data_IF_507206406301
#
_entry.id   IF_507206406301
#
_cell.length_a   1.000
_cell.length_b   1.000
_cell.length_c   1.000
_cell.angle_alpha   90.00
_cell.angle_beta   90.00
_cell.angle_gamma   90.00
#
_symmetry.space_group_name_H-M   'P 1'
#
loop_
_entity.id
_entity.type
_entity.pdbx_description
1 polymer ?
#
# COMPACT_ATOMS: atom_id res chain seq x y z
N UNK A 1 -14.05 18.84 22.33
CA UNK A 1 -13.76 18.44 21.01
C UNK A 1 -14.11 19.49 19.77
N UNK A 2 -14.99 19.58 19.16
CA UNK A 2 -15.20 20.03 18.37
C UNK A 2 -14.50 21.76 17.77
N UNK A 3 -14.83 22.22 19.11
CA UNK A 3 -13.89 23.68 18.79
C UNK A 3 -12.86 23.67 19.23
N UNK A 4 -12.00 22.48 19.55
CA UNK A 4 -10.43 22.78 19.90
C UNK A 4 -10.11 22.07 18.51
N UNK A 5 -10.97 21.56 17.70
CA UNK A 5 -10.33 20.58 16.34
C UNK A 5 -9.86 21.76 15.19
N UNK A 6 -11.05 22.78 15.25
CA UNK A 6 -11.49 23.79 14.83
C UNK A 6 -10.36 24.88 14.83
N UNK A 7 -10.26 24.98 16.01
CA UNK A 7 -8.98 25.94 16.42
C UNK A 7 -7.66 25.22 16.06
N UNK A 8 -7.36 24.15 16.09
CA UNK A 8 -6.15 23.26 15.67
C UNK A 8 -5.69 23.33 14.14
N UNK A 9 -7.13 23.19 13.60
CA UNK A 9 -6.57 22.86 11.94
C UNK A 9 -6.95 24.35 11.28
N UNK A 10 -7.35 25.21 12.13
CA UNK A 10 -7.03 26.95 11.29
C UNK A 10 -5.69 27.76 12.25
N UNK A 11 -4.95 26.73 12.68
CA UNK A 11 -3.82 27.50 13.61
C UNK A 11 -2.75 26.59 12.28
N UNK A 12 -3.39 25.45 11.94
CA UNK A 12 -2.09 24.73 11.33
C UNK A 12 -2.11 24.45 9.90
N UNK A 13 -3.22 25.19 9.28
CA UNK A 13 -4.15 25.17 8.04
C UNK A 13 -4.20 24.03 7.33
N UNK A 14 -4.39 23.35 8.12
CA UNK A 14 -4.58 21.60 7.33
C UNK A 14 -5.36 21.27 8.90
N UNK A 15 -6.67 20.08 8.42
CA UNK A 15 -7.16 19.21 8.85
C UNK A 15 -6.20 18.50 9.79
N UNK A 16 -6.42 18.06 11.33
CA UNK A 16 -5.25 17.87 11.96
C UNK A 16 -5.78 16.21 12.63
N UNK A 17 -4.46 15.60 12.85
CA UNK A 17 -4.73 14.18 13.54
C UNK A 17 -4.36 14.42 15.35
N UNK A 18 -5.02 13.24 16.15
CA UNK A 18 -5.05 14.75 17.57
C UNK A 18 -4.71 13.22 18.21
N UNK A 19 -4.11 12.95 18.96
CA UNK A 19 -3.95 11.89 20.07
C UNK A 19 -4.24 12.58 21.47
N UNK A 20 -4.94 12.09 22.11
CA UNK A 20 -5.21 12.96 23.62
C UNK A 20 -5.44 12.03 24.71
N UNK A 21 -5.58 12.32 26.15
CA UNK A 21 -6.08 11.62 26.82
C UNK A 21 -7.00 12.74 27.61
N UNK A 22 -7.83 11.94 28.50
CA UNK A 22 -9.19 12.35 29.43
C UNK A 22 -8.81 12.24 30.65
N UNK A 23 -9.02 13.02 31.70
CA UNK A 23 -8.71 12.83 33.18
C UNK A 23 -10.38 13.40 33.73
N UNK A 24 -11.15 12.74 34.50
CA UNK A 24 -12.07 13.47 35.44
C UNK A 24 -11.41 13.40 36.61
N UNK A 25 -11.62 14.76 37.22
CA UNK A 25 -11.10 14.82 38.30
C UNK A 25 -12.81 15.29 39.15
N UNK A 26 -12.57 15.43 40.41
CA UNK A 26 -13.69 15.64 41.49
C UNK A 26 -13.61 16.77 42.07
N UNK A 27 -13.75 18.13 41.90
CA UNK A 27 -13.51 19.28 42.43
C UNK A 27 -14.06 18.75 44.05
N UNK A 28 -13.27 19.74 45.42
CA UNK A 28 -13.50 19.24 46.52
C UNK A 28 -15.31 20.18 46.57
N UNK A 29 -16.16 20.43 45.46
CA UNK A 29 -17.48 20.79 45.71
C UNK A 29 -19.05 19.68 45.09
N UNK A 30 -17.93 18.85 44.38
CA UNK A 30 -18.59 17.15 43.72
C UNK A 30 -18.53 17.72 42.59
N UNK A 31 -18.12 18.53 42.16
CA UNK A 31 -18.27 18.71 40.46
C UNK A 31 -17.42 18.21 39.55
N UNK A 32 -17.64 17.43 38.44
CA UNK A 32 -16.80 16.57 37.71
C UNK A 32 -15.42 17.76 36.78
N UNK A 33 -14.36 17.81 37.08
CA UNK A 33 -13.75 18.45 36.62
C UNK A 33 -13.19 17.82 35.00
N UNK A 34 -13.75 18.15 34.03
CA UNK A 34 -12.85 17.52 32.45
C UNK A 34 -11.26 18.10 32.45
N UNK A 35 -10.36 17.11 32.61
CA UNK A 35 -9.26 17.94 31.54
C UNK A 35 -8.76 16.71 30.50
N UNK A 36 -8.74 17.42 29.78
CA UNK A 36 -8.05 16.76 28.30
C UNK A 36 -6.46 17.03 27.90
N UNK A 37 -5.78 16.22 28.07
CA UNK A 37 -3.92 16.73 27.69
C UNK A 37 -3.92 15.92 26.38
N UNK A 38 -3.30 16.94 25.71
CA UNK A 38 -2.81 16.89 24.11
C UNK A 38 -1.75 15.47 23.92
N UNK A 39 -1.85 14.68 23.59
CA UNK A 39 -0.13 13.96 23.37
C UNK A 39 0.24 14.02 22.21
N UNK A 40 0.06 14.16 21.13
CA UNK A 40 0.25 14.39 19.59
C UNK A 40 -0.84 15.32 18.95
N UNK A 41 -0.52 16.28 18.11
CA UNK A 41 -1.29 16.97 17.42
C UNK A 41 -0.02 17.27 15.80
N UNK A 42 -0.74 16.70 14.67
CA UNK A 42 0.21 16.89 13.32
C UNK A 42 -1.13 17.38 12.75
N UNK A 43 -0.56 18.20 11.48
CA UNK A 43 -1.43 18.11 10.30
C UNK A 43 -1.63 16.62 9.74
N UNK A 44 -2.69 16.32 9.04
CA UNK A 44 -3.01 15.40 8.40
C UNK A 44 -2.64 14.87 7.08
N UNK A 45 -2.28 14.26 7.05
CA UNK A 45 -1.28 14.06 5.53
C UNK A 45 -2.15 13.26 4.73
N UNK A 46 -2.40 13.81 3.48
CA UNK A 46 -3.24 13.71 2.43
C UNK A 46 -2.55 13.31 1.64
N UNK A 47 -2.82 12.12 0.10
CA UNK A 47 -2.32 12.26 -0.90
C UNK A 47 -2.46 13.24 -1.64
N UNK A 48 -1.63 13.71 -2.61
CA UNK A 48 -1.77 14.47 -3.57
C UNK A 48 -3.44 14.11 -4.42
N UNK A 49 -3.62 14.87 -5.17
CA UNK A 49 -4.40 14.88 -5.95
C UNK A 49 -3.74 14.69 -7.32
N UNK A 50 -3.79 13.56 -7.59
CA UNK A 50 -3.88 12.79 -9.34
C UNK A 50 -4.83 13.81 -10.38
N UNK A 51 -3.90 13.45 -11.56
CA UNK A 51 -4.65 14.12 -13.09
C UNK A 51 -6.30 12.87 -12.11
N UNK A 52 -7.85 13.14 -12.61
CA UNK A 52 -8.62 13.06 -12.54
C UNK A 52 -9.23 12.17 -13.74
N UNK A 53 -8.22 10.45 -13.37
CA UNK A 53 -9.12 10.04 -14.72
C UNK A 53 -10.02 9.26 -14.43
N UNK A 54 -11.46 9.19 -15.89
CA UNK A 54 -12.11 8.74 -15.46
C UNK A 54 -12.19 6.98 -15.22
N UNK A 55 -12.69 6.14 -14.26
CA UNK A 55 -12.76 4.84 -14.28
C UNK A 55 -13.35 4.04 -16.13
N UNK A 56 -12.91 3.70 -16.78
CA UNK A 56 -13.72 3.02 -17.97
C UNK A 56 -14.78 2.25 -17.28
N UNK A 57 -15.78 2.84 -18.32
CA UNK A 57 -17.60 2.01 -17.52
C UNK A 57 -17.50 0.57 -17.70
N UNK A 58 -16.60 0.41 -18.71
CA UNK A 58 -16.60 -1.38 -18.45
C UNK A 58 -14.84 -1.55 -19.27
N UNK A 59 -13.89 -1.91 -18.39
CA UNK A 59 -12.53 -2.48 -19.34
C UNK A 59 -12.87 -3.98 -19.60
N UNK A 60 -12.03 -4.27 -20.62
CA UNK A 60 -11.66 -5.31 -21.26
C UNK A 60 -11.27 -6.31 -20.10
N UNK A 61 -12.08 -7.32 -19.71
CA UNK A 61 -11.76 -8.05 -18.95
C UNK A 61 -10.13 -8.95 -19.15
N UNK A 62 -9.62 -8.94 -20.40
CA UNK A 62 -8.21 -9.00 -20.56
C UNK A 62 -7.13 -8.13 -19.87
N UNK A 63 -7.22 -6.78 -20.23
CA UNK A 63 -6.69 -5.83 -19.42
C UNK A 63 -6.26 -5.55 -17.50
N UNK A 64 -7.61 -6.06 -16.96
CA UNK A 64 -7.79 -6.41 -15.46
C UNK A 64 -6.75 -7.05 -14.88
N UNK A 65 -5.51 -6.67 -14.40
CA UNK A 65 -4.90 -7.25 -13.94
C UNK A 65 -5.80 -7.29 -11.80
N UNK A 66 -6.07 -6.68 -11.90
CA UNK A 66 -6.73 -6.66 -10.31
C UNK A 66 -7.86 -5.75 -10.41
N UNK A 67 -9.01 -6.12 -9.82
CA UNK A 67 -9.66 -5.16 -8.94
C UNK A 67 -10.50 -5.06 -7.77
N UNK A 68 -10.72 -4.21 -6.64
CA UNK A 68 -10.91 -4.25 -5.49
C UNK A 68 -12.01 -2.86 -4.85
N UNK A 69 -12.67 -3.33 -4.00
CA UNK A 69 -13.87 -2.66 -3.57
C UNK A 69 -13.89 -1.96 -2.09
N UNK A 70 -12.12 -2.66 -1.68
CA UNK A 70 -12.19 -2.18 0.01
C UNK A 70 -11.20 -1.03 0.04
N UNK A 71 -11.60 0.18 0.92
CA UNK A 71 -11.08 0.77 1.00
C UNK A 71 -10.51 1.95 0.17
N UNK A 72 -11.07 2.54 -1.02
CA UNK A 72 -10.51 3.17 -2.36
C UNK A 72 -9.93 4.34 -1.72
N UNK A 73 -8.85 4.86 -1.98
CA UNK A 73 -8.16 6.11 -1.85
C UNK A 73 -9.20 6.68 -3.45
N UNK A 74 -8.91 8.28 -3.34
CA UNK A 74 -9.14 8.99 -4.83
C UNK A 74 -7.79 8.84 -5.69
N UNK A 75 -7.05 8.49 -6.58
CA UNK A 75 -5.98 8.26 -7.65
C UNK A 75 -5.69 7.88 -8.38
N UNK A 76 -4.51 8.57 -9.23
CA UNK A 76 -4.20 7.41 -10.65
C UNK A 76 -2.55 7.82 -10.80
N UNK A 77 -1.96 6.38 -10.51
CA UNK A 77 -1.04 5.80 -11.02
C UNK A 77 -1.34 5.71 -12.93
N UNK A 78 -0.29 6.41 -13.40
CA UNK A 78 -0.50 6.52 -14.86
C UNK A 78 0.58 5.54 -15.25
N UNK A 79 1.55 5.45 -14.83
CA UNK A 79 2.43 4.64 -15.19
C UNK A 79 3.29 3.12 -13.93
N UNK A 80 2.83 1.73 -14.16
CA UNK A 80 4.20 1.23 -13.21
C UNK A 80 4.69 -0.02 -14.15
N UNK A 81 5.74 0.18 -14.47
CA UNK A 81 6.69 -0.66 -15.26
C UNK A 81 6.85 -2.13 -14.24
N UNK A 82 7.25 -2.08 -13.07
CA UNK A 82 7.86 -3.25 -12.14
C UNK A 82 6.16 -3.53 -10.76
N UNK A 83 6.14 -4.82 -10.75
CA UNK A 83 5.64 -5.02 -9.50
C UNK A 83 6.73 -6.08 -8.53
N UNK A 84 7.08 -5.46 -7.41
CA UNK A 84 7.69 -6.26 -6.48
C UNK A 84 6.70 -7.14 -5.83
N UNK A 85 6.67 -8.61 -5.88
CA UNK A 85 5.60 -9.41 -5.35
C UNK A 85 6.13 -10.51 -4.20
N UNK A 86 5.34 -10.38 -3.23
CA UNK A 86 5.75 -11.58 -1.89
C UNK A 86 4.64 -12.25 -2.69
N UNK A 87 4.37 -14.04 -2.90
CA UNK A 87 3.56 -14.61 -3.07
C UNK A 87 3.29 -15.00 -1.37
N UNK A 88 1.91 -14.91 -1.17
CA UNK A 88 1.27 -15.07 0.51
C UNK A 88 1.85 -16.91 0.40
N UNK A 89 1.52 -17.70 0.01
CA UNK A 89 1.96 -19.26 -0.17
C UNK A 89 3.39 -19.39 0.41
N UNK A 90 4.30 -18.43 0.03
CA UNK A 90 5.79 -18.81 0.28
C UNK A 90 6.03 -18.06 1.22
N UNK A 91 5.79 -16.36 1.19
CA UNK A 91 5.72 -15.60 2.53
C UNK A 91 5.58 -16.67 3.96
N UNK A 92 4.01 -17.33 3.94
CA UNK A 92 3.89 -17.88 5.36
C UNK A 92 4.58 -19.43 5.41
N UNK A 93 5.14 -19.92 4.23
CA UNK A 93 5.85 -21.15 4.51
C UNK A 93 7.11 -20.59 5.54
N UNK A 94 7.76 -19.34 5.28
CA UNK A 94 9.21 -19.12 6.29
C UNK A 94 8.43 -19.27 7.88
N UNK A 95 9.44 -20.45 8.56
CA UNK A 95 9.10 -20.74 9.33
C UNK A 95 9.36 -19.78 10.63
N UNK A 96 10.73 -19.10 10.74
CA UNK A 96 11.19 -18.63 11.40
C UNK A 96 11.14 -17.04 11.23
N UNK A 97 10.78 -15.93 12.28
CA UNK A 97 10.65 -14.37 11.96
C UNK A 97 12.20 -14.03 11.90
N UNK A 98 13.33 -14.79 11.50
CA UNK A 98 14.42 -14.32 10.83
C UNK A 98 14.44 -14.06 9.82
N UNK A 99 14.00 -15.60 9.05
CA UNK A 99 13.70 -15.36 7.25
C UNK A 99 12.71 -14.24 7.19
N UNK A 100 11.72 -14.20 7.58
CA UNK A 100 10.60 -13.15 7.82
C UNK A 100 11.45 -11.65 7.66
N UNK A 101 12.50 -11.14 8.45
CA UNK A 101 12.92 -10.00 8.41
C UNK A 101 14.00 -10.11 7.31
N UNK A 102 14.92 -11.28 6.76
CA UNK A 102 15.73 -11.41 5.69
C UNK A 102 14.99 -10.97 4.82
N UNK A 103 14.14 -11.43 4.07
CA UNK A 103 12.57 -10.82 3.59
C UNK A 103 12.50 -9.42 3.29
N UNK A 104 12.10 -9.09 4.68
CA UNK A 104 12.20 -7.32 4.74
C UNK A 104 13.54 -6.71 4.46
N UNK A 105 14.77 -7.43 4.88
CA UNK A 105 16.43 -6.51 4.09
C UNK A 105 15.60 -6.94 2.91
N UNK A 106 15.34 -7.83 2.06
CA UNK A 106 15.76 -8.06 0.83
C UNK A 106 14.56 -6.89 -0.46
N UNK A 107 13.75 -7.00 0.53
CA UNK A 107 12.61 -5.91 0.03
C UNK A 107 13.47 -4.53 0.13
N UNK A 108 14.10 -4.23 0.86
CA UNK A 108 14.72 -2.73 1.41
C UNK A 108 15.66 -2.67 0.59
N UNK A 109 16.80 -3.52 0.17
CA UNK A 109 17.62 -3.35 -1.06
C UNK A 109 16.98 -3.07 -2.27
N UNK A 110 16.13 -3.89 -2.66
CA UNK A 110 15.60 -3.97 -4.23
C UNK A 110 14.57 -2.65 -3.88
N UNK A 111 14.17 -1.64 -3.29
CA UNK A 111 13.17 -0.68 -3.05
C UNK A 111 14.85 0.44 -3.67
N UNK A 112 16.09 0.12 -2.75
CA UNK A 112 17.09 1.23 -3.12
C UNK A 112 17.81 1.26 -4.37
N UNK A 113 17.72 -0.40 -5.03
CA UNK A 113 18.30 -0.67 -6.66
C UNK A 113 16.73 0.03 -7.39
N UNK A 114 15.82 0.10 -7.40
CA UNK A 114 14.78 0.31 -8.05
C UNK A 114 14.03 2.17 -7.64
N UNK A 115 15.22 2.64 -7.14
CA UNK A 115 14.87 3.94 -7.10
C UNK A 115 14.32 5.66 -8.33
N UNK A 116 14.97 4.84 -9.35
CA UNK A 116 14.56 5.49 -10.71
C UNK A 116 13.85 4.61 -11.69
N UNK A 117 12.91 3.53 -11.00
CA UNK A 117 11.96 2.80 -11.75
C UNK A 117 10.80 3.00 -11.11
N UNK A 118 9.24 2.92 -11.75
CA UNK A 118 7.74 2.86 -11.44
C UNK A 118 7.82 1.68 -10.91
N UNK A 119 7.23 1.62 -9.62
CA UNK A 119 7.21 -0.39 -9.21
C UNK A 119 5.80 0.15 -7.96
N UNK A 120 5.28 -0.89 -7.50
CA UNK A 120 4.31 -1.12 -6.98
C UNK A 120 5.12 -2.00 -5.86
N UNK A 121 4.44 -2.04 -4.64
CA UNK A 121 4.68 -3.84 -3.99
C UNK A 121 3.07 -4.33 -3.61
N UNK A 122 3.15 -5.46 -4.00
CA UNK A 122 2.12 -6.23 -3.49
C UNK A 122 2.18 -7.48 -2.74
N UNK A 123 1.62 -7.98 -1.95
CA UNK A 123 2.02 -8.81 -0.77
C UNK A 123 1.08 -9.18 0.37
N UNK A 124 1.19 -10.35 1.46
CA UNK A 124 0.22 -10.65 1.84
C UNK A 124 -0.13 -9.80 3.13
N UNK A 125 -0.74 -10.03 3.95
CA UNK A 125 -1.63 -9.42 5.36
C UNK A 125 -1.23 -8.12 5.43
N UNK A 126 -0.31 -7.83 6.43
CA UNK A 126 -0.58 -6.33 7.06
C UNK A 126 1.04 -5.97 6.76
N UNK A 127 1.46 -4.93 6.15
CA UNK A 127 3.28 -4.65 5.78
C UNK A 127 3.02 -3.34 6.89
N UNK A 128 4.54 -3.40 7.58
CA UNK A 128 4.35 -2.38 8.40
C UNK A 128 4.23 -3.07 9.94
N UNK A 129 3.69 -4.18 9.99
CA UNK A 129 3.33 -4.71 11.46
C UNK A 129 4.63 -5.55 11.93
N UNK A 130 4.75 -5.38 13.32
CA UNK A 130 5.93 -6.04 14.16
C UNK A 130 5.41 -7.26 14.25
N UNK A 131 4.31 -7.73 14.52
CA UNK A 131 3.63 -9.25 14.12
C UNK A 131 4.06 -9.49 12.88
N UNK A 132 5.04 -10.18 12.38
CA UNK A 132 4.83 -11.54 11.14
C UNK A 132 4.12 -12.09 10.47
N UNK A 133 3.35 -12.43 11.57
CA UNK A 133 2.46 -13.24 11.63
C UNK A 133 1.19 -12.69 10.59
N UNK A 134 0.96 -11.75 11.06
CA UNK A 134 0.19 -10.92 10.41
C UNK A 134 0.17 -10.15 8.78
N UNK A 135 1.58 -10.23 8.63
CA UNK A 135 1.60 -9.44 7.43
C UNK A 135 3.36 -9.27 7.22
N UNK A 136 4.26 -8.52 6.44
CA UNK A 136 5.26 -8.46 6.14
C UNK A 136 6.15 -7.51 6.87
N UNK A 137 6.90 -7.68 7.65
CA UNK A 137 7.78 -6.67 8.70
C UNK A 137 8.56 -5.79 8.13
N UNK A 138 8.04 -4.90 7.35
CA UNK A 138 9.02 -3.99 6.73
C UNK A 138 8.69 -2.34 7.49
N UNK A 139 9.31 -1.37 7.26
CA UNK A 139 9.54 -0.27 7.81
C UNK A 139 9.16 0.65 6.78
N UNK A 140 9.02 1.97 6.60
CA UNK A 140 8.61 2.75 5.71
C UNK A 140 10.49 2.97 4.41
N UNK A 141 11.04 2.99 5.32
CA UNK A 141 12.39 2.96 4.42
C UNK A 141 12.72 1.89 3.75
N UNK A 142 12.29 0.32 4.06
CA UNK A 142 12.20 -0.67 3.07
C UNK A 142 11.13 -0.39 1.54
N UNK A 143 10.39 0.82 1.16
CA UNK A 143 9.49 0.63 0.32
C UNK A 143 8.58 2.35 0.07
N UNK A 144 10.15 3.08 0.41
CA UNK A 144 9.65 4.66 0.48
C UNK A 144 9.72 5.30 -1.27
N UNK A 145 10.72 4.22 -2.64
CA UNK A 145 10.05 4.38 -3.60
C UNK A 145 9.42 4.36 -4.47
N UNK A 146 8.38 3.53 -3.54
CA UNK A 146 7.19 2.31 -4.13
C UNK A 146 6.11 3.37 -4.66
N UNK A 147 4.92 3.16 -5.73
CA UNK A 147 3.90 3.95 -5.92
C UNK A 147 3.08 3.76 -5.19
N UNK A 148 2.41 2.32 -5.05
CA UNK A 148 1.42 2.00 -3.94
C UNK A 148 2.08 0.73 -3.39
N UNK A 149 1.56 0.27 -2.03
CA UNK A 149 1.49 -0.55 -1.53
C UNK A 149 0.02 -1.20 -1.43
N UNK A 150 -0.16 -2.83 -1.99
CA UNK A 150 -1.15 -3.07 -2.27
C UNK A 150 -1.62 -4.66 -1.36
N UNK A 151 -2.32 -4.80 -0.17
CA UNK A 151 -2.12 -5.65 0.97
C UNK A 151 -3.36 -6.41 0.51
N UNK A 152 -2.65 -7.97 0.22
CA UNK A 152 -3.31 -9.15 0.11
C UNK A 152 -4.38 -9.75 1.14
N UNK A 153 -5.50 -10.13 1.36
CA UNK A 153 -6.11 -10.72 2.46
C UNK A 153 -7.28 -11.82 1.95
N UNK A 154 -7.37 -13.00 2.76
CA UNK A 154 -8.57 -13.65 2.50
C UNK A 154 -8.04 -15.39 3.41
N UNK A 155 -8.80 -16.55 2.85
CA UNK A 155 -8.92 -17.58 4.28
C UNK A 155 -7.24 -17.62 4.59
N UNK A 156 -6.59 -17.48 3.59
CA UNK A 156 -5.02 -18.46 4.03
C UNK A 156 -4.42 -17.39 4.42
N UNK A 157 -4.58 -16.02 4.39
CA UNK A 157 -3.84 -15.26 4.37
C UNK A 157 -4.36 -14.00 6.00
N UNK A 158 -5.62 -14.11 6.28
CA UNK A 158 -6.11 -13.24 7.18
C UNK A 158 -6.84 -11.97 7.13
N UNK A 159 -7.69 -11.61 7.54
CA UNK A 159 -8.42 -10.52 7.55
C UNK A 159 -8.05 -9.64 6.42
N UNK A 160 -8.73 -8.52 5.87
CA UNK A 160 -8.29 -7.35 5.14
C UNK A 160 -7.88 -6.63 6.75
N UNK A 161 -6.40 -5.99 6.45
CA UNK A 161 -6.38 -5.28 7.39
C UNK A 161 -7.19 -3.44 7.38
N UNK A 162 -7.87 -3.74 8.74
CA UNK A 162 -8.60 -2.40 8.69
C UNK A 162 -7.37 -0.95 8.52
N UNK A 163 -7.60 -0.52 7.53
CA UNK A 163 -6.73 1.16 7.54
C UNK A 163 -6.57 1.24 8.97
N UNK A 164 -5.39 0.99 9.80
CA UNK A 164 -5.07 1.57 10.61
C UNK A 164 -4.55 2.98 10.56
N UNK A 165 -5.68 3.75 10.27
CA UNK A 165 -5.43 5.55 9.61
C UNK A 165 -4.63 6.24 10.87
N UNK A 166 -4.64 5.83 12.15
CA UNK A 166 -4.18 6.08 13.19
C UNK A 166 -2.65 5.71 13.56
N UNK A 167 -1.75 4.28 12.48
CA UNK A 167 -0.78 4.33 12.61
C UNK A 167 0.74 5.10 11.83
N UNK A 168 1.89 5.18 12.59
CA UNK A 168 2.96 5.94 11.94
C UNK A 168 3.20 5.50 10.13
N UNK A 169 3.57 3.94 10.46
CA UNK A 169 3.54 3.44 9.11
C UNK A 169 2.42 3.94 7.80
N UNK A 170 1.01 4.17 8.38
CA UNK A 170 0.12 4.26 7.29
C UNK A 170 0.29 5.95 6.87
N UNK A 171 0.76 6.54 7.88
CA UNK A 171 0.74 7.77 7.79
C UNK A 171 2.00 8.51 6.57
N UNK A 172 3.25 7.91 7.08
CA UNK A 172 4.39 7.50 5.94
C UNK A 172 4.01 7.13 4.88
N UNK A 173 3.20 6.35 4.46
CA UNK A 173 2.86 6.21 3.07
C UNK A 173 2.11 7.27 2.45
N UNK A 174 1.40 8.18 2.92
CA UNK A 174 0.72 9.25 2.55
C UNK A 174 1.57 10.58 2.09
N UNK A 175 2.20 10.20 3.38
CA UNK A 175 3.28 11.33 3.59
C UNK A 175 4.71 10.81 1.89
N UNK A 176 4.92 9.97 1.64
CA UNK A 176 5.60 9.51 0.69
C UNK A 176 4.68 9.31 -0.78
N UNK A 177 3.83 9.54 -0.70
CA UNK A 177 2.44 9.53 -2.09
C UNK A 177 2.94 8.08 -1.90
N UNK A 178 2.69 7.05 -1.59
CA UNK A 178 2.53 5.63 -1.54
C UNK A 178 1.14 5.16 -1.35
N UNK A 179 0.46 5.02 -2.52
CA UNK A 179 -0.92 4.69 -2.29
C UNK A 179 -1.20 2.87 -1.74
N UNK A 180 -2.07 3.57 -0.13
CA UNK A 180 -2.08 2.01 0.35
C UNK A 180 -3.79 1.54 -0.23
N UNK A 181 -3.79 0.47 -0.78
CA UNK A 181 -5.07 -0.48 -1.06
C UNK A 181 -4.85 -2.22 -0.92
N UNK A 182 -5.60 -2.27 -0.55
CA UNK A 182 -5.82 -3.68 -0.10
C UNK A 182 -6.58 -4.74 -1.22
N UNK A 183 -6.53 -6.11 -1.22
CA UNK A 183 -7.25 -6.62 -2.38
C UNK A 183 -8.04 -7.82 -1.18
N UNK A 184 -8.96 -8.00 -1.08
CA UNK A 184 -9.39 -9.15 -0.61
C UNK A 184 -10.00 -10.53 -1.35
N UNK A 185 -8.68 -11.53 -1.47
CA UNK A 185 -8.95 -12.39 -2.40
C UNK A 185 -10.19 -13.50 -2.97
N UNK A 186 -11.19 -13.83 -1.68
CA UNK A 186 -12.13 -14.41 -1.29
C UNK A 186 -13.37 -14.00 -1.96
N UNK A 187 -13.26 -12.08 -2.05
CA UNK A 187 -14.63 -11.42 -2.44
C UNK A 187 -14.78 -11.90 -3.97
N UNK A 188 -16.21 -12.35 -4.42
CA UNK A 188 -16.26 -12.70 -5.99
C UNK A 188 -16.46 -11.11 -6.92
N UNK A 189 -16.47 -10.52 -6.11
CA UNK A 189 -16.14 -8.94 -7.15
C UNK A 189 -15.01 -8.65 -7.35
N UNK A 190 -13.49 -8.82 -6.44
CA UNK A 190 -12.30 -8.09 -6.35
C UNK A 190 -11.91 -9.28 -7.99
N UNK A 191 -10.97 -8.95 -8.71
CA UNK A 191 -10.39 -9.90 -9.59
C UNK A 191 -9.09 -9.62 -9.26
N UNK A 192 -8.09 -10.94 -9.07
CA UNK A 192 -6.86 -10.90 -8.98
C UNK A 192 -6.17 -11.96 -10.05
N UNK A 193 -5.34 -11.49 -11.16
CA UNK A 193 -4.93 -12.21 -11.93
C UNK A 193 -3.61 -12.75 -11.70
N UNK A 194 -3.81 -13.85 -11.39
CA UNK A 194 -2.99 -14.70 -11.17
C UNK A 194 -1.67 -15.50 -11.80
N UNK A 195 -2.18 -15.20 -13.17
CA UNK A 195 -1.35 -15.78 -14.50
C UNK A 195 0.00 -14.31 -14.39
N UNK A 196 -0.61 -13.28 -14.56
CA UNK A 196 0.36 -11.87 -14.33
C UNK A 196 1.30 -11.97 -13.26
N UNK A 197 0.76 -12.46 -11.73
CA UNK A 197 1.70 -12.62 -10.56
C UNK A 197 2.76 -13.52 -10.04
N UNK A 198 1.86 -14.96 -10.83
CA UNK A 198 2.45 -15.90 -10.47
C UNK A 198 3.35 -16.55 -11.93
N UNK A 199 2.94 -16.45 -13.11
CA UNK A 199 3.86 -17.23 -14.38
C UNK A 199 4.24 -16.08 -15.17
N UNK A 200 4.21 -14.83 -14.86
CA UNK A 200 5.60 -14.04 -15.56
C UNK A 200 6.50 -14.03 -15.22
N UNK A 201 7.82 -14.01 -15.86
CA UNK A 201 9.20 -14.10 -15.31
C UNK A 201 9.79 -13.37 -14.17
N UNK A 202 10.23 -13.92 -13.11
CA UNK A 202 10.98 -13.45 -12.28
C UNK A 202 11.81 -12.72 -12.45
N UNK A 203 11.99 -11.31 -12.17
CA UNK A 203 13.76 -10.70 -12.78
C UNK A 203 14.40 -9.95 -11.74
N UNK A 204 13.94 -10.39 -10.41
CA UNK A 204 14.94 -10.22 -9.20
C UNK A 204 16.36 -10.20 -9.37
N UNK A 205 16.70 -11.49 -9.35
CA UNK A 205 18.59 -11.88 -9.89
C UNK A 205 18.67 -10.93 -10.51
N UNK A 206 18.50 -10.18 -11.70
CA UNK A 206 19.14 -8.98 -12.65
C UNK A 206 18.94 -7.15 -11.85
N UNK A 207 18.67 -7.25 -10.75
CA UNK A 207 18.97 -6.32 -9.56
C UNK A 207 19.41 -6.44 -8.34
N UNK A 208 18.92 -7.68 -7.63
CA UNK A 208 19.99 -8.08 -6.23
C UNK A 208 20.01 -9.64 -6.54
N UNK A 209 21.13 -9.68 -4.99
CA UNK A 209 21.43 -11.40 -4.92
C UNK A 209 20.47 -11.39 -3.79
N UNK A 210 20.27 -12.35 -4.08
CA UNK A 210 18.69 -13.34 -2.81
C UNK A 210 19.14 -14.19 -2.26
N UNK A 211 19.42 -14.21 -0.86
CA UNK A 211 19.72 -15.81 -0.53
C UNK A 211 18.80 -16.86 -1.30
N UNK A 212 19.69 -18.16 -1.16
CA UNK A 212 18.84 -19.09 -1.77
C UNK A 212 17.28 -19.58 -0.98
N UNK A 213 17.59 -19.38 0.13
CA UNK A 213 16.32 -19.55 1.19
C UNK A 213 15.28 -18.58 0.65
N UNK A 214 15.47 -18.15 0.24
CA UNK A 214 14.06 -16.48 -0.30
C UNK A 214 13.87 -16.72 -0.97
N UNK A 215 14.37 -17.22 -2.38
CA UNK A 215 14.46 -17.63 -3.78
C UNK A 215 13.12 -17.63 -4.51
N UNK A 216 11.96 -18.32 -3.28
CA UNK A 216 10.22 -18.42 -3.69
C UNK A 216 9.58 -17.20 -3.19
N UNK A 217 9.92 -16.33 -2.19
CA UNK A 217 9.39 -15.65 -1.26
C UNK A 217 9.22 -14.44 -1.66
N UNK A 218 9.95 -13.79 -3.17
CA UNK A 218 10.31 -12.36 -3.63
C UNK A 218 10.48 -12.77 -4.81
N UNK A 219 9.57 -11.76 -5.49
CA UNK A 219 9.59 -12.24 -6.85
C UNK A 219 9.68 -10.01 -7.61
N UNK A 220 10.23 -10.09 -8.79
CA UNK A 220 10.20 -8.35 -9.29
C UNK A 220 9.53 -8.94 -10.50
N UNK A 221 8.35 -8.68 -10.80
CA UNK A 221 7.87 -8.79 -12.21
C UNK A 221 7.90 -7.50 -13.28
N UNK A 222 8.59 -7.60 -14.48
CA UNK A 222 8.70 -6.26 -15.60
C UNK A 222 7.65 -6.51 -16.21
N UNK A 223 5.98 -5.74 -16.21
CA UNK A 223 4.90 -5.66 -16.77
C UNK A 223 5.17 -6.04 -18.51
N UNK A 224 6.27 -5.29 -19.03
CA UNK A 224 6.59 -5.85 -20.65
C UNK A 224 6.80 -7.08 -20.65
N UNK A 225 7.16 -8.37 -19.69
CA UNK A 225 7.20 -9.53 -20.13
C UNK A 225 5.86 -10.56 -20.03
N UNK A 226 4.73 -9.74 -19.50
CA UNK A 226 3.77 -10.78 -19.60
C UNK A 226 3.16 -9.92 -20.58
N UNK A 227 2.96 -8.98 -21.24
CA UNK A 227 2.64 -8.03 -22.00
C UNK A 227 3.59 -7.04 -22.72
N UNK A 228 3.79 -7.66 -24.22
CA UNK A 228 4.81 -6.56 -24.49
C UNK A 228 4.49 -5.47 -24.91
N UNK A 229 5.64 -4.16 -24.50
CA UNK A 229 4.95 -2.93 -25.14
C UNK A 229 3.37 -2.32 -24.00
N UNK A 230 3.58 -2.75 -22.69
CA UNK A 230 2.49 -2.51 -21.78
C UNK A 230 3.07 -1.99 -20.49
N UNK A 231 2.89 -1.24 -19.92
CA UNK A 231 2.38 -1.12 -18.51
C UNK A 231 1.66 -0.85 -18.02
N UNK A 232 1.08 -1.36 -16.28
CA UNK A 232 0.35 -1.28 -15.44
C UNK A 232 0.01 0.54 -14.94
N UNK A 233 -1.53 0.62 -15.38
CA UNK A 233 -2.41 1.58 -14.81
C UNK A 233 -2.82 1.55 -13.81
N UNK A 234 -2.95 2.49 -12.63
CA UNK A 234 -3.79 2.35 -11.35
C UNK A 234 -4.99 2.98 -11.72
N UNK A 235 -6.17 3.28 -11.14
CA UNK A 235 -7.37 3.97 -11.47
C UNK A 235 -7.70 4.04 -9.89
N UNK A 236 -8.36 4.80 -9.18
CA UNK A 236 -8.34 4.77 -7.77
C UNK A 236 -9.73 5.68 -7.42
N UNK A 237 -10.84 5.54 -7.20
CA UNK A 237 -11.84 6.03 -7.42
C UNK A 237 -12.69 6.31 -5.52
N UNK A 238 -12.88 6.92 -5.31
CA UNK A 238 -13.11 7.04 -4.12
C UNK A 238 -14.51 6.65 -3.89
N UNK A 239 -15.18 8.06 -4.76
CA UNK A 239 -16.36 8.29 -5.10
C UNK A 239 -16.98 6.45 -6.25
N UNK A 240 -16.95 5.91 -6.46
CA UNK A 240 -17.14 4.65 -7.01
C UNK A 240 -16.77 3.88 -5.91
N UNK A 241 -15.86 4.26 -5.02
CA UNK A 241 -15.30 2.92 -4.25
C UNK A 241 -14.63 1.77 -4.79
N UNK A 242 -13.66 1.94 -5.76
CA UNK A 242 -13.29 1.09 -6.67
C UNK A 242 -12.21 1.26 -7.27
N UNK A 243 -11.36 0.42 -7.19
CA UNK A 243 -9.44 0.24 -7.62
C UNK A 243 -9.40 -0.38 -8.35
N UNK A 244 -8.68 -0.12 -9.76
CA UNK A 244 -8.59 -1.13 -10.55
C UNK A 244 -7.03 -0.97 -11.39
N UNK A 245 -6.11 -2.14 -11.59
CA UNK A 245 -5.19 -1.92 -12.36
C UNK A 245 -5.47 -2.55 -14.10
N UNK A 246 -4.85 -1.53 -14.65
CA UNK A 246 -5.04 -2.11 -15.83
C UNK A 246 -4.17 -1.87 -16.69
N UNK A 247 -3.75 -3.38 -18.08
CA UNK A 247 -2.69 -2.54 -18.86
C UNK A 247 -3.18 -2.16 -19.75
N UNK A 248 -2.44 -0.90 -20.35
CA UNK A 248 -2.27 -0.28 -21.08
C UNK A 248 -0.79 0.10 -21.84
N UNK A 249 -1.53 -0.29 -23.53
CA UNK A 249 -0.02 -0.12 -24.28
C UNK A 249 0.51 0.77 -24.16
N UNK A 250 1.84 0.89 -24.31
CA UNK A 250 2.96 1.92 -24.65
C UNK A 250 2.40 2.72 -25.98
N UNK A 251 2.40 3.70 -25.71
CA UNK A 251 2.18 5.00 -26.43
C UNK A 251 3.61 4.84 -27.53
N UNK A 252 3.53 5.41 -29.01
CA UNK A 252 4.89 5.14 -29.84
C UNK A 252 5.86 6.49 -29.43
N UNK A 253 5.54 7.32 -28.79
CA UNK A 253 6.08 8.61 -28.42
C UNK A 253 7.19 8.68 -26.91
N UNK A 254 7.06 7.60 -26.38
CA UNK A 254 7.91 7.54 -25.16
C UNK A 254 9.08 6.55 -25.08
N UNK A 255 9.84 5.98 -26.83
CA UNK A 255 10.32 5.61 -26.67
C UNK A 255 11.96 6.59 -26.89
N UNK A 256 12.21 7.63 -26.28
CA UNK A 256 13.10 8.42 -26.87
C UNK A 256 13.16 9.46 -25.56
N UNK A 257 14.07 8.98 -24.81
CA UNK A 257 15.07 9.90 -23.90
C UNK A 257 15.39 9.03 -22.70
#
# INVERSE_FOLDING_TARGET
MREMLRLLEKNYEAPVDLEFTFSVHDDPQGKPELCITILQCRPQSQLQSTAATALPYEPDPKDVIFETRFVVPEGYLERVDYVVFVPPEEYYKLKSVNQRTDLARLIGRLNAALEKEKYICVGPGRWGSSNSDLGVPIDYGDIYHARALIELAGEKIGLPPEPSLGTHFFQDLLEAQIFPLAIHLDHPENIFRREFFYETPDRLSEWVTEPPELATSLRLIRVHDYRPDSHLEIIMSDEKGVAIGLLRPDQPENRAL
#
